data_IF_652634038286
#
_entry.id   IF_652634038286
#
_cell.length_a   1.000
_cell.length_b   1.000
_cell.length_c   1.000
_cell.angle_alpha   90.00
_cell.angle_beta   90.00
_cell.angle_gamma   90.00
#
_symmetry.space_group_name_H-M   'P 1'
#
loop_
_entity.id
_entity.type
_entity.pdbx_description
1 polymer ?
#
# COMPACT_ATOMS: atom_id res chain seq x y z
N UNK A 1 13.39 -2.59 3.98
CA UNK A 1 13.02 -1.90 5.37
C UNK A 1 11.43 -1.06 5.74
N UNK A 2 10.60 -2.17 6.58
CA UNK A 2 9.51 -1.95 6.48
C UNK A 2 9.31 -1.22 8.29
N UNK A 3 8.27 -0.19 8.33
CA UNK A 3 7.91 0.23 9.58
C UNK A 3 6.94 -0.12 10.00
N UNK A 4 6.38 -0.02 11.19
CA UNK A 4 5.56 -0.17 11.84
C UNK A 4 4.58 0.85 12.38
N UNK A 5 3.65 1.44 10.80
CA UNK A 5 2.21 2.56 11.01
C UNK A 5 1.61 2.41 12.75
N UNK A 6 1.13 1.69 12.55
CA UNK A 6 -0.15 1.41 13.15
C UNK A 6 0.25 -0.30 13.61
N UNK A 7 -0.58 -0.69 14.67
CA UNK A 7 -0.64 -2.35 15.38
C UNK A 7 -1.58 -3.22 14.31
N UNK A 8 -1.10 -4.03 13.54
CA UNK A 8 -1.64 -5.04 12.92
C UNK A 8 -1.03 -4.46 11.35
N UNK A 9 -0.22 -3.08 11.52
CA UNK A 9 -0.51 -2.34 9.81
C UNK A 9 1.57 -1.92 9.85
N UNK A 10 1.74 -2.41 8.46
CA UNK A 10 3.28 -2.38 8.58
C UNK A 10 3.31 -1.13 7.01
N UNK A 11 4.51 -0.61 6.82
CA UNK A 11 4.82 0.39 5.74
C UNK A 11 5.89 -0.05 5.44
N UNK A 12 5.81 -0.45 3.79
CA UNK A 12 7.00 -0.74 3.01
C UNK A 12 6.94 0.20 1.63
N UNK A 13 8.61 0.21 1.25
CA UNK A 13 8.99 1.17 0.34
C UNK A 13 8.66 0.04 -0.98
N UNK A 14 7.95 0.84 -2.03
CA UNK A 14 7.50 -0.25 -3.15
C UNK A 14 9.09 -0.14 -3.91
N UNK A 15 9.10 -0.83 -4.61
CA UNK A 15 10.12 -1.20 -5.93
C UNK A 15 9.37 -1.05 -7.37
N UNK A 16 10.21 -0.98 -8.31
CA UNK A 16 10.12 -0.43 -9.81
C UNK A 16 9.08 -1.83 -10.11
N UNK A 17 8.84 -2.93 -9.76
CA UNK A 17 8.22 -4.10 -9.94
C UNK A 17 6.45 -3.56 -9.70
N UNK A 18 6.46 -2.83 -8.30
CA UNK A 18 4.94 -2.91 -8.10
C UNK A 18 4.35 -1.58 -8.48
N UNK A 19 5.37 -0.79 -9.12
CA UNK A 19 5.37 0.40 -9.61
C UNK A 19 4.18 0.38 -10.84
N UNK A 20 4.51 -0.82 -11.79
CA UNK A 20 3.99 -1.44 -12.40
C UNK A 20 2.55 -2.09 -12.87
N UNK A 21 2.46 -2.39 -11.63
CA UNK A 21 1.42 -3.02 -11.09
C UNK A 21 0.38 -1.85 -10.79
N UNK A 22 0.78 -0.82 -10.11
CA UNK A 22 0.20 0.42 -9.90
C UNK A 22 -0.64 1.48 -11.04
N UNK A 23 0.50 0.83 -12.55
CA UNK A 23 0.03 1.64 -13.11
C UNK A 23 -0.81 0.69 -14.32
N UNK A 24 -0.84 -0.53 -14.04
CA UNK A 24 -1.75 -1.17 -14.87
C UNK A 24 -3.36 -1.12 -14.59
N UNK A 25 -3.53 -0.89 -12.90
CA UNK A 25 -3.92 -0.63 -12.17
C UNK A 25 -4.94 0.04 -12.45
N UNK A 26 -4.54 1.47 -12.20
CA UNK A 26 -5.11 3.16 -12.73
C UNK A 26 -5.98 2.69 -14.22
N UNK A 27 -4.81 2.50 -15.20
CA UNK A 27 -5.36 2.05 -16.72
C UNK A 27 -6.61 1.37 -16.89
N UNK A 28 -6.62 -0.05 -16.45
CA UNK A 28 -8.05 -0.73 -16.33
C UNK A 28 -9.00 0.28 -15.79
N UNK A 29 -8.83 0.82 -14.48
CA UNK A 29 -9.95 1.13 -13.33
C UNK A 29 -10.72 2.72 -14.56
N UNK A 30 -9.11 3.55 -15.38
CA UNK A 30 -10.04 4.60 -16.15
C UNK A 30 -10.30 4.15 -17.01
N UNK A 31 -10.13 3.24 -17.71
CA UNK A 31 -10.69 2.48 -19.01
C UNK A 31 -12.10 2.21 -18.77
N UNK A 32 -12.16 1.42 -17.72
CA UNK A 32 -13.62 0.68 -17.19
C UNK A 32 -15.00 1.96 -17.03
N UNK A 33 -14.01 3.21 -16.19
CA UNK A 33 -15.05 4.44 -16.43
C UNK A 33 -15.61 5.40 -17.51
N UNK A 34 -14.46 5.64 -18.55
CA UNK A 34 -13.99 6.27 -19.44
C UNK A 34 -13.74 5.48 -20.58
N UNK A 35 -14.23 4.89 -20.98
CA UNK A 35 -13.82 3.41 -22.33
C UNK A 35 -13.28 3.90 -23.26
N UNK A 36 -14.09 5.61 -24.19
CA UNK A 36 -13.60 6.83 -25.36
C UNK A 36 -12.04 7.49 -24.86
N UNK A 37 -11.68 7.19 -24.48
CA UNK A 37 -10.59 8.21 -23.73
C UNK A 37 -9.03 6.88 -24.32
N UNK A 38 -8.04 7.49 -24.58
CA UNK A 38 -6.64 6.84 -24.52
C UNK A 38 -5.70 7.46 -23.27
N UNK A 39 -5.83 6.41 -22.40
CA UNK A 39 -4.93 6.14 -21.03
C UNK A 39 -3.57 6.25 -21.29
N UNK A 40 -2.99 6.12 -22.33
CA UNK A 40 -1.33 5.79 -22.48
C UNK A 40 -0.41 7.13 -21.72
N UNK A 41 -0.96 8.16 -21.74
CA UNK A 41 -0.33 8.99 -20.80
C UNK A 41 -0.24 9.11 -19.30
N UNK A 42 -1.16 8.32 -18.75
CA UNK A 42 -1.40 7.74 -17.17
C UNK A 42 0.10 7.00 -16.78
N UNK A 43 0.39 6.06 -17.61
CA UNK A 43 2.08 5.71 -17.29
C UNK A 43 3.33 7.12 -17.04
N UNK A 44 3.18 7.73 -17.96
CA UNK A 44 4.22 8.64 -17.69
C UNK A 44 4.04 9.41 -16.87
N UNK A 45 2.42 9.84 -16.37
CA UNK A 45 2.57 10.76 -15.29
C UNK A 45 2.85 9.95 -14.03
N UNK A 46 2.54 8.49 -13.58
CA UNK A 46 2.78 7.59 -12.61
C UNK A 46 4.65 7.69 -12.54
N UNK A 47 5.00 7.84 -13.90
CA UNK A 47 6.44 7.47 -13.54
C UNK A 47 7.12 8.76 -13.14
N UNK A 48 6.27 10.06 -13.60
CA UNK A 48 7.30 11.56 -12.89
C UNK A 48 6.48 11.71 -11.29
N UNK A 49 5.62 11.06 -11.46
CA UNK A 49 5.25 11.27 -9.82
C UNK A 49 5.70 10.18 -8.85
N UNK A 50 6.18 9.43 -9.47
CA UNK A 50 6.72 8.07 -8.47
C UNK A 50 8.33 8.09 -9.26
N UNK A 51 8.92 9.27 -8.62
CA UNK A 51 10.05 9.10 -8.97
C UNK A 51 11.19 8.56 -7.90
N UNK A 52 12.13 9.18 -8.25
CA UNK A 52 13.53 8.36 -6.38
C UNK A 52 13.19 9.23 -5.58
N UNK A 53 12.66 10.62 -5.69
CA UNK A 53 12.63 11.64 -4.73
C UNK A 53 10.96 11.26 -4.38
N UNK A 54 10.37 10.54 -4.41
CA UNK A 54 8.70 10.36 -4.27
C UNK A 54 8.38 8.79 -4.08
N UNK A 55 9.15 8.01 -3.28
CA UNK A 55 9.16 6.65 -3.67
C UNK A 55 7.32 6.05 -3.16
N UNK A 56 6.97 4.80 -3.99
CA UNK A 56 5.71 4.52 -3.62
C UNK A 56 5.82 3.79 -2.29
N UNK A 57 4.87 4.01 -1.52
CA UNK A 57 4.65 3.00 -0.05
C UNK A 57 3.55 2.39 -0.28
N UNK A 58 3.76 1.02 0.40
CA UNK A 58 2.50 0.14 0.47
C UNK A 58 2.42 -0.04 1.99
N UNK A 59 0.87 -0.24 2.43
CA UNK A 59 0.50 -0.74 3.77
C UNK A 59 0.23 -1.58 3.45
N UNK A 60 0.77 -2.85 4.13
CA UNK A 60 0.51 -3.99 4.52
C UNK A 60 -0.31 -4.52 5.62
N UNK A 61 -1.53 -5.20 5.65
CA UNK A 61 -2.44 -5.63 7.17
C UNK A 61 -1.29 -7.00 7.70
N UNK A 62 -1.08 -6.99 8.66
CA UNK A 62 -0.17 -7.97 9.52
C UNK A 62 -1.02 -8.54 10.28
N UNK A 63 -2.34 -7.95 10.45
CA UNK A 63 -3.12 -9.07 10.82
C UNK A 63 -3.48 -8.51 12.42
N UNK A 64 -4.21 -8.57 13.20
CA UNK A 64 -4.48 -8.10 14.76
C UNK A 64 -2.91 -8.93 15.19
N UNK A 65 -2.48 -8.93 15.62
CA UNK A 65 -1.23 -9.15 16.60
C UNK A 65 -2.20 -8.69 17.62
N UNK A 66 -3.35 -9.51 18.04
CA UNK A 66 -4.03 -9.68 19.33
C UNK A 66 -3.06 -9.45 20.53
N UNK A 67 -3.08 -7.96 20.80
CA UNK A 67 -2.16 -7.31 21.88
C UNK A 67 -2.87 -8.32 23.51
N UNK A 68 -2.40 -9.60 23.47
CA UNK A 68 -2.47 -10.27 24.67
C UNK A 68 -1.88 -9.63 25.69
N UNK A 69 -1.70 -8.48 26.02
CA UNK A 69 -1.83 -7.38 27.32
C UNK A 69 -2.13 -8.50 28.68
N UNK A 70 -0.70 -8.62 29.26
CA UNK A 70 -1.11 -8.26 30.22
C UNK A 70 -1.58 -9.20 31.56
N UNK A 71 -1.33 -9.96 31.80
CA UNK A 71 -1.81 -11.27 33.26
C UNK A 71 -2.89 -10.48 33.97
N UNK A 72 -4.03 -11.59 34.29
CA UNK A 72 -4.90 -11.31 34.88
C UNK A 72 -4.06 -12.78 35.68
N UNK A 73 -3.48 -12.18 36.67
CA UNK A 73 -3.07 -12.96 37.94
C UNK A 73 -3.78 -12.52 39.02
N UNK A 74 -4.41 -13.53 39.56
CA UNK A 74 -5.15 -13.19 41.15
C UNK A 74 -6.46 -12.07 41.12
N UNK A 75 -7.84 -13.29 41.11
CA UNK A 75 -8.20 -12.93 42.32
C UNK A 75 -8.61 -14.38 43.29
N UNK A 76 -8.00 -14.34 44.44
CA UNK A 76 -8.27 -16.05 45.51
C UNK A 76 -9.75 -14.85 46.09
N UNK A 77 -10.55 -15.61 46.51
CA UNK A 77 -11.82 -14.83 47.09
C UNK A 77 -12.83 -16.48 47.38
#
# INVERSE_FOLDING_TARGET
MSKQLLPGYSIRRGSTLERSLLVKFMQRSYQYLFPQQDFAHLARTVEQYLSSDTPLWWVDFLGEQESRGAGVQGCRG
#
